data_IF_911193141492
#
_entry.id   IF_911193141492
#
_cell.length_a   1.000
_cell.length_b   1.000
_cell.length_c   1.000
_cell.angle_alpha   90.00
_cell.angle_beta   90.00
_cell.angle_gamma   90.00
#
_symmetry.space_group_name_H-M   'P 1'
#
loop_
_entity.id
_entity.type
_entity.pdbx_description
1 polymer ?
#
# COMPACT_ATOMS: atom_id res chain seq x y z
N UNK A 1 31.42 -8.68 -47.11
CA UNK A 1 30.18 -8.81 -46.70
C UNK A 1 30.10 -9.37 -45.81
N UNK A 2 29.97 -8.30 -44.56
CA UNK A 2 29.85 -8.43 -43.07
C UNK A 2 28.53 -9.11 -42.40
N UNK A 3 28.47 -10.00 -41.81
CA UNK A 3 27.29 -10.50 -41.35
C UNK A 3 26.84 -10.08 -39.99
N UNK A 4 26.07 -9.17 -39.81
CA UNK A 4 25.60 -8.65 -38.49
C UNK A 4 24.75 -9.39 -37.72
N UNK A 5 24.46 -10.20 -37.49
CA UNK A 5 23.45 -11.06 -36.93
C UNK A 5 23.21 -11.33 -35.67
N UNK A 6 22.14 -10.39 -34.86
CA UNK A 6 21.35 -10.57 -33.80
C UNK A 6 21.78 -11.20 -31.95
N UNK A 7 22.07 -9.84 -31.65
CA UNK A 7 22.70 -9.75 -30.08
C UNK A 7 21.23 -8.95 -29.68
N UNK A 8 19.95 -8.98 -29.98
CA UNK A 8 19.13 -8.52 -29.22
C UNK A 8 17.92 -9.21 -29.07
N UNK A 9 17.80 -10.29 -28.91
CA UNK A 9 16.69 -10.80 -29.23
C UNK A 9 16.69 -11.61 -27.13
N UNK A 10 18.13 -12.27 -26.82
CA UNK A 10 17.80 -12.71 -25.87
C UNK A 10 17.81 -12.05 -24.09
N UNK A 11 17.99 -10.87 -24.11
CA UNK A 11 17.59 -9.81 -23.72
C UNK A 11 16.34 -9.25 -22.86
N UNK A 12 15.62 -9.25 -24.18
CA UNK A 12 14.30 -9.30 -24.08
C UNK A 12 12.86 -10.65 -23.70
N UNK A 13 13.65 -11.48 -24.18
CA UNK A 13 12.81 -13.00 -23.75
C UNK A 13 13.05 -12.88 -22.33
N UNK A 14 14.42 -12.58 -21.74
CA UNK A 14 14.80 -12.79 -20.09
C UNK A 14 13.56 -11.88 -19.34
N UNK A 15 13.55 -10.26 -19.80
CA UNK A 15 12.56 -9.44 -18.99
C UNK A 15 11.24 -9.76 -18.81
N UNK A 16 10.75 -10.35 -20.41
CA UNK A 16 9.33 -10.82 -20.47
C UNK A 16 8.92 -12.09 -19.46
N UNK A 17 9.99 -12.66 -19.41
CA UNK A 17 9.84 -14.31 -18.60
C UNK A 17 9.97 -13.64 -17.18
N UNK A 18 10.79 -12.79 -16.87
CA UNK A 18 11.04 -12.30 -15.79
C UNK A 18 9.22 -11.78 -15.20
N UNK A 19 8.63 -10.40 -15.89
CA UNK A 19 7.30 -10.02 -16.11
C UNK A 19 6.33 -11.01 -16.00
N UNK A 20 6.28 -12.04 -16.68
CA UNK A 20 5.86 -13.41 -16.13
C UNK A 20 5.47 -13.41 -15.07
N UNK A 21 6.56 -13.95 -14.58
CA UNK A 21 6.56 -14.78 -13.69
C UNK A 21 6.59 -13.67 -12.33
N UNK A 22 6.43 -12.80 -12.51
CA UNK A 22 6.13 -11.61 -11.52
C UNK A 22 4.78 -11.74 -11.68
N UNK A 23 3.81 -11.39 -12.98
CA UNK A 23 2.45 -11.63 -12.78
C UNK A 23 1.63 -12.57 -12.58
N UNK A 24 2.83 -13.81 -12.46
CA UNK A 24 2.11 -15.08 -11.95
C UNK A 24 2.03 -15.09 -10.49
N UNK A 25 3.03 -14.91 -9.38
CA UNK A 25 2.96 -14.33 -8.17
C UNK A 25 2.42 -13.22 -7.52
N UNK A 26 1.37 -12.41 -8.28
CA UNK A 26 0.53 -11.63 -7.57
C UNK A 26 -0.91 -11.95 -8.02
N UNK A 27 -0.92 -13.22 -8.78
CA UNK A 27 -2.46 -13.43 -8.83
C UNK A 27 -3.04 -14.58 -7.95
N UNK A 28 -2.59 -14.27 -7.24
CA UNK A 28 -3.15 -15.28 -5.56
C UNK A 28 -2.94 -14.49 -4.42
N UNK A 29 -2.52 -12.76 -4.64
CA UNK A 29 -2.80 -11.74 -3.28
C UNK A 29 -3.77 -11.49 -2.93
N UNK A 30 -4.25 -11.99 -1.63
CA UNK A 30 -5.77 -11.30 -0.96
C UNK A 30 -5.48 -10.01 -0.21
N UNK A 31 -6.45 -8.86 -0.94
CA UNK A 31 -6.38 -8.43 -0.12
C UNK A 31 -7.79 -7.74 0.62
N UNK A 32 -7.88 -7.57 1.69
CA UNK A 32 -9.29 -6.82 2.63
C UNK A 32 -9.28 -5.42 2.78
N UNK A 33 -10.40 -5.09 3.15
CA UNK A 33 -10.74 -3.84 2.92
C UNK A 33 -11.20 -3.29 4.42
N UNK A 34 -10.41 -2.47 5.59
CA UNK A 34 -10.90 -2.49 6.75
C UNK A 34 -11.71 -1.41 6.92
N UNK A 35 -12.92 -2.08 7.77
CA UNK A 35 -14.58 -1.21 7.87
C UNK A 35 -14.32 0.19 8.11
N UNK A 36 -13.38 0.49 8.68
CA UNK A 36 -13.16 2.23 9.71
C UNK A 36 -12.73 2.91 8.05
N UNK A 37 -12.90 4.70 8.34
CA UNK A 37 -12.24 5.22 7.64
C UNK A 37 -11.15 5.82 8.48
N UNK A 38 -10.38 6.68 7.79
CA UNK A 38 -9.11 7.01 8.74
C UNK A 38 -8.74 8.19 8.69
N UNK A 39 -7.91 8.99 9.42
CA UNK A 39 -7.08 10.53 9.06
C UNK A 39 -5.74 9.77 9.38
N UNK A 40 -4.82 10.58 8.43
CA UNK A 40 -3.51 10.63 8.87
C UNK A 40 -3.30 12.09 9.90
N UNK A 41 -2.47 12.12 10.80
CA UNK A 41 -2.30 13.24 11.45
C UNK A 41 -0.84 13.85 11.53
N UNK A 42 -0.60 14.99 11.69
CA UNK A 42 0.72 15.10 11.99
C UNK A 42 0.87 15.67 13.28
N UNK A 43 1.27 15.24 14.44
CA UNK A 43 1.43 16.03 15.83
C UNK A 43 2.98 16.47 16.63
N UNK A 44 2.59 17.48 17.22
CA UNK A 44 3.68 18.14 17.98
C UNK A 44 4.52 16.92 18.30
N UNK A 45 5.95 17.12 18.58
CA UNK A 45 6.76 15.95 19.32
C UNK A 45 6.31 15.79 20.80
N UNK A 46 6.08 17.12 21.09
CA UNK A 46 5.46 16.45 22.89
C UNK A 46 4.14 16.20 22.98
N UNK A 47 3.39 15.83 21.78
CA UNK A 47 1.83 15.99 22.14
C UNK A 47 1.77 14.20 22.59
N UNK A 48 0.61 14.15 23.50
CA UNK A 48 -0.14 13.07 24.08
C UNK A 48 -1.43 12.21 23.50
N UNK A 49 -0.72 11.05 23.08
CA UNK A 49 -1.93 10.32 22.13
C UNK A 49 -3.23 10.17 23.27
N UNK A 50 -4.39 10.04 22.69
CA UNK A 50 -6.01 9.92 23.03
C UNK A 50 -5.39 8.30 23.44
N UNK A 51 -6.00 7.70 24.99
CA UNK A 51 -6.18 6.06 25.18
C UNK A 51 -6.69 5.69 24.03
N UNK A 52 -7.98 6.41 22.93
CA UNK A 52 -8.63 5.56 22.43
C UNK A 52 -8.00 5.22 21.21
N UNK A 53 -6.73 5.66 20.70
CA UNK A 53 -5.80 5.53 19.96
C UNK A 53 -5.20 3.23 20.12
N UNK A 54 -5.25 3.60 21.62
CA UNK A 54 -4.44 2.47 21.82
C UNK A 54 -5.65 1.21 21.66
N UNK A 55 -6.77 2.14 22.17
CA UNK A 55 -8.11 0.91 22.08
C UNK A 55 -8.45 0.36 20.97
N UNK A 56 -8.10 0.89 19.41
CA UNK A 56 -8.55 0.46 18.19
C UNK A 56 -7.88 -0.54 17.36
N UNK A 57 -8.38 -1.29 16.54
CA UNK A 57 -7.92 -2.47 16.03
C UNK A 57 -6.42 -1.99 14.89
N UNK A 58 -6.47 -1.41 14.32
CA UNK A 58 -5.40 -0.71 13.40
C UNK A 58 -5.16 1.36 13.75
N UNK A 59 -3.97 1.45 14.60
CA UNK A 59 -3.23 2.64 14.50
C UNK A 59 -1.79 2.44 13.70
N UNK A 60 -0.99 3.15 13.14
CA UNK A 60 0.31 3.01 13.09
C UNK A 60 0.73 4.66 13.98
N UNK A 61 2.25 4.42 14.48
CA UNK A 61 2.49 5.84 14.93
C UNK A 61 4.12 5.72 14.46
N UNK A 62 4.80 6.61 13.86
CA UNK A 62 5.82 6.94 13.84
C UNK A 62 6.08 8.37 13.89
N UNK A 63 7.21 8.08 15.06
CA UNK A 63 8.02 9.14 15.48
C UNK A 63 9.53 9.78 14.58
N UNK A 64 9.58 10.66 14.28
CA UNK A 64 11.04 11.53 14.01
C UNK A 64 11.81 12.74 15.13
N UNK A 65 12.61 13.05 14.18
CA UNK A 65 13.25 14.03 15.13
C UNK A 65 12.47 15.45 14.58
N UNK A 66 11.47 15.22 13.64
CA UNK A 66 11.05 16.06 12.95
C UNK A 66 9.25 16.26 13.47
N UNK A 67 8.67 15.34 13.84
CA UNK A 67 7.09 15.19 13.63
C UNK A 67 6.83 13.77 14.05
N UNK A 68 5.26 13.72 14.90
CA UNK A 68 5.16 12.73 15.08
C UNK A 68 3.97 12.11 14.08
N UNK A 69 3.87 11.43 13.39
CA UNK A 69 2.91 10.97 11.95
C UNK A 69 1.98 9.67 12.53
N UNK A 70 0.78 10.36 12.75
CA UNK A 70 -0.35 9.08 13.71
C UNK A 70 -1.28 8.83 12.43
N UNK A 71 -1.63 7.72 11.93
CA UNK A 71 -2.93 7.05 11.17
C UNK A 71 -3.84 6.25 12.32
N UNK A 72 -5.01 6.75 12.10
CA UNK A 72 -5.70 5.76 13.22
C UNK A 72 -7.56 6.16 12.54
N UNK A 73 -8.72 5.71 13.29
CA UNK A 73 -9.46 5.92 12.61
C UNK A 73 -10.50 7.21 12.84
N UNK A 74 -10.79 7.89 11.80
CA UNK A 74 -11.26 9.23 12.14
C UNK A 74 -12.33 9.38 12.66
N UNK A 75 -12.99 8.58 13.28
CA UNK A 75 -14.06 9.06 14.98
C UNK A 75 -13.62 9.23 16.05
N UNK A 76 -11.80 8.61 16.16
CA UNK A 76 -11.13 9.53 17.43
C UNK A 76 -10.15 10.66 17.02
N UNK A 77 -11.19 11.58 18.16
CA UNK A 77 -10.72 12.58 18.38
C UNK A 77 -9.05 13.20 18.68
N UNK A 78 -8.87 13.48 17.66
CA UNK A 78 -7.03 14.10 17.94
C UNK A 78 -6.56 15.32 17.93
N UNK A 79 -6.00 16.04 18.98
CA UNK A 79 -5.34 17.28 18.84
C UNK A 79 -4.23 16.86 17.82
N UNK A 80 -3.71 17.92 16.28
CA UNK A 80 -2.77 17.53 15.49
C UNK A 80 -2.27 19.04 15.26
N UNK A 81 -1.89 19.54 14.36
CA UNK A 81 -1.13 20.59 13.78
C UNK A 81 -1.41 20.39 12.17
N UNK A 82 -1.78 19.29 11.89
CA UNK A 82 -2.53 19.16 10.57
C UNK A 82 -3.07 17.73 10.51
N UNK A 83 -4.17 17.66 9.69
CA UNK A 83 -4.92 16.45 9.59
C UNK A 83 -5.33 16.42 7.95
N UNK A 84 -5.67 15.20 7.55
CA UNK A 84 -5.74 14.63 6.08
C UNK A 84 -6.42 13.04 6.50
N UNK A 85 -8.32 13.89 6.73
CA UNK A 85 -8.98 13.16 6.67
C UNK A 85 -9.40 12.09 5.39
N UNK A 86 -10.38 11.19 5.45
CA UNK A 86 -10.93 10.35 4.07
C UNK A 86 -10.24 9.17 3.71
N UNK A 87 -9.37 8.72 4.19
CA UNK A 87 -8.41 7.78 4.01
C UNK A 87 -9.29 6.14 4.30
N UNK A 88 -9.42 5.05 3.15
CA UNK A 88 -9.86 4.03 3.38
C UNK A 88 -8.56 2.78 3.07
N UNK A 89 -8.68 1.92 4.12
CA UNK A 89 -7.33 0.90 3.97
C UNK A 89 -7.38 -0.50 3.51
N UNK A 90 -6.70 -0.81 2.57
CA UNK A 90 -6.20 -2.01 1.84
C UNK A 90 -5.19 -2.73 3.00
N UNK A 91 -5.45 -3.74 3.33
CA UNK A 91 -4.51 -4.86 3.98
C UNK A 91 -4.28 -5.93 3.02
N UNK A 92 -3.43 -6.29 2.75
CA UNK A 92 -2.34 -7.79 2.51
C UNK A 92 -2.77 -8.72 2.92
N UNK A 93 -3.55 -9.94 2.39
CA UNK A 93 -3.65 -11.12 3.48
C UNK A 93 -2.20 -11.61 3.87
N UNK A 94 -1.93 -11.49 5.09
CA UNK A 94 -0.14 -12.13 5.33
C UNK A 94 -0.50 -13.52 6.35
N UNK A 95 0.86 -13.85 7.10
CA UNK A 95 1.67 -13.07 6.42
C UNK A 95 2.69 -13.41 5.97
N UNK A 96 3.20 -12.17 5.51
CA UNK A 96 3.73 -12.19 4.12
C UNK A 96 5.49 -12.20 4.63
N UNK A 97 5.85 -13.92 3.96
CA UNK A 97 7.58 -13.96 4.05
C UNK A 97 8.16 -12.63 3.71
N UNK A 98 9.72 -12.29 4.53
CA UNK A 98 10.18 -10.99 4.14
C UNK A 98 11.15 -11.17 2.36
N UNK A 99 11.31 -12.79 2.20
CA UNK A 99 11.94 -12.84 1.03
C UNK A 99 11.33 -12.66 0.10
N UNK A 100 9.75 -12.12 0.19
CA UNK A 100 8.65 -12.20 -1.31
C UNK A 100 9.25 -10.90 -1.24
N UNK A 101 9.68 -10.26 -2.83
CA UNK A 101 9.67 -9.14 -3.01
C UNK A 101 8.84 -8.27 -4.57
N UNK A 102 8.42 -7.26 -4.09
CA UNK A 102 7.38 -7.12 -5.17
C UNK A 102 6.26 -6.74 -4.98
N UNK A 103 5.94 -7.16 -3.90
CA UNK A 103 4.54 -7.28 -3.44
C UNK A 103 3.64 -5.72 -3.30
N UNK A 104 4.30 -5.28 -2.40
CA UNK A 104 3.77 -3.66 -2.29
C UNK A 104 4.38 -3.15 -3.89
N UNK A 105 4.82 -3.33 -4.23
CA UNK A 105 5.36 -2.50 -5.92
C UNK A 105 4.25 -2.98 -6.93
N UNK A 106 3.97 -4.15 -7.21
CA UNK A 106 2.88 -4.51 -8.01
C UNK A 106 1.55 -3.62 -7.54
N UNK A 107 1.01 -3.74 -5.85
CA UNK A 107 0.12 -3.05 -5.97
C UNK A 107 0.38 -1.41 -6.78
N UNK A 108 0.92 -0.88 -5.90
CA UNK A 108 1.38 0.71 -5.99
C UNK A 108 1.42 1.12 -8.00
N UNK A 109 2.49 0.13 -8.45
CA UNK A 109 2.37 0.27 -9.82
C UNK A 109 0.46 0.03 -10.42
N UNK A 110 -0.18 -0.73 -10.14
CA UNK A 110 -1.40 -0.56 -10.51
C UNK A 110 -1.88 0.45 -10.31
N UNK A 111 -1.98 1.00 -9.04
CA UNK A 111 -2.58 2.08 -8.27
C UNK A 111 -1.95 3.60 -9.16
N UNK A 112 -0.66 3.53 -9.29
CA UNK A 112 0.09 4.94 -10.39
C UNK A 112 -0.43 4.63 -11.74
N UNK A 113 -0.61 3.42 -12.17
CA UNK A 113 -1.61 3.52 -13.23
C UNK A 113 -2.87 4.37 -13.92
N UNK A 114 -3.74 4.54 -12.52
CA UNK A 114 -4.95 5.39 -12.32
C UNK A 114 -4.98 6.63 -12.10
N UNK A 115 -2.95 7.02 -11.58
CA UNK A 115 -2.98 8.30 -10.87
C UNK A 115 -3.60 8.35 -9.57
N UNK A 116 -3.93 7.03 -8.78
CA UNK A 116 -4.49 7.09 -7.20
C UNK A 116 -2.89 7.33 -6.46
N UNK A 117 -3.44 8.52 -5.64
CA UNK A 117 -2.11 8.78 -4.76
C UNK A 117 -2.48 7.33 -3.66
N UNK A 118 -1.50 7.15 -3.13
CA UNK A 118 -1.41 6.40 -1.59
C UNK A 118 -1.05 6.78 -0.66
N UNK A 119 -0.81 5.91 0.39
CA UNK A 119 -0.37 6.01 1.75
C UNK A 119 0.42 4.90 2.34
N UNK A 120 1.36 4.52 2.29
CA UNK A 120 1.30 3.14 2.49
C UNK A 120 2.40 2.86 4.03
N UNK A 121 1.60 1.56 4.61
CA UNK A 121 2.71 0.97 5.93
C UNK A 121 2.99 0.10 5.75
N UNK A 122 4.38 -0.45 6.53
CA UNK A 122 5.10 -1.75 6.34
C UNK A 122 4.66 -2.33 8.01
N UNK A 123 4.21 -3.41 7.93
CA UNK A 123 4.49 -3.77 9.84
C UNK A 123 5.37 -5.10 9.18
N UNK A 124 5.44 -5.95 10.51
CA UNK A 124 6.44 -7.01 10.36
C UNK A 124 5.74 -8.41 10.01
N UNK A 125 4.12 -8.71 10.25
CA UNK A 125 3.36 -9.61 9.11
C UNK A 125 2.67 -9.15 7.44
N UNK A 126 2.68 -7.87 7.22
CA UNK A 126 2.66 -7.64 5.95
C UNK A 126 1.93 -5.75 5.68
N UNK A 127 1.37 -5.58 4.53
CA UNK A 127 1.23 -4.45 4.44
C UNK A 127 0.34 -3.71 4.25
N UNK A 128 0.09 -2.44 4.47
CA UNK A 128 -1.03 -1.57 4.26
C UNK A 128 -0.97 -1.13 3.71
N UNK A 129 -2.17 -0.41 3.22
CA UNK A 129 -2.34 0.63 1.73
C UNK A 129 -3.66 1.84 1.61
N UNK A 130 -3.12 2.94 2.10
CA UNK A 130 -4.22 3.69 2.56
C UNK A 130 -4.14 4.89 1.18
N UNK A 131 -5.80 4.67 0.70
CA UNK A 131 -6.44 5.67 -0.59
C UNK A 131 -7.11 6.42 0.20
N UNK A 132 -7.40 7.60 -1.08
CA UNK A 132 -8.53 8.44 -0.59
C UNK A 132 -10.04 7.59 -0.94
N UNK A 133 -10.97 7.53 0.41
CA UNK A 133 -12.25 7.37 -0.28
C UNK A 133 -12.61 7.29 -1.35
N UNK A 134 -12.73 8.49 -1.43
CA UNK A 134 -13.13 8.63 -3.37
C UNK A 134 -12.53 7.91 -4.10
N UNK A 135 -11.25 7.58 -4.30
CA UNK A 135 -10.82 6.33 -5.31
C UNK A 135 -10.95 4.63 -5.02
N UNK A 136 -11.57 4.71 -4.06
CA UNK A 136 -11.87 3.37 -3.19
C UNK A 136 -12.79 2.42 -4.33
N UNK A 137 -13.53 2.86 -5.06
CA UNK A 137 -14.29 1.90 -6.29
C UNK A 137 -13.31 1.67 -7.35
N UNK A 138 -12.17 2.98 -7.77
CA UNK A 138 -11.53 2.88 -8.30
C UNK A 138 -10.74 1.98 -8.61
N UNK A 139 -9.81 2.23 -7.38
CA UNK A 139 -8.05 1.44 -6.82
C UNK A 139 -9.01 0.17 -6.97
N UNK A 140 -10.02 -0.72 -6.50
CA UNK A 140 -10.91 -2.19 -6.16
C UNK A 140 -10.87 -2.33 -7.39
N UNK A 141 -11.25 -1.99 -8.56
CA UNK A 141 -11.45 -2.13 -9.53
C UNK A 141 -10.17 -2.11 -10.91
N UNK A 142 -9.31 -1.68 -10.54
CA UNK A 142 -8.05 -1.62 -11.42
C UNK A 142 -7.35 -2.80 -10.31
N UNK A 143 -7.59 -2.84 -9.31
CA UNK A 143 -6.54 -4.37 -8.44
C UNK A 143 -7.50 -5.37 -9.04
N UNK A 144 -8.53 -5.50 -9.40
CA UNK A 144 -9.10 -6.88 -9.43
C UNK A 144 -8.68 -7.22 -10.95
N UNK A 145 -8.63 -6.51 -12.15
CA UNK A 145 -8.46 -6.88 -13.33
C UNK A 145 -6.90 -6.93 -13.44
N UNK A 146 -6.43 -6.78 -12.62
CA UNK A 146 -4.97 -6.87 -12.20
C UNK A 146 -4.56 -8.17 -11.76
N UNK A 147 -5.77 -9.59 -11.11
CA UNK A 147 -5.91 -10.32 -10.90
C UNK A 147 -5.82 -10.60 -9.39
N UNK A 148 -5.34 -9.37 -8.59
CA UNK A 148 -5.60 -9.34 -6.75
C UNK A 148 -7.15 -9.77 -6.84
N UNK A 149 -7.38 -10.56 -5.38
CA UNK A 149 -8.65 -10.83 -5.17
C UNK A 149 -9.07 -10.31 -3.97
N UNK A 150 -10.30 -10.21 -3.47
CA UNK A 150 -10.74 -9.22 -2.16
C UNK A 150 -11.59 -10.13 -1.68
N UNK A 151 -11.34 -10.35 0.15
CA UNK A 151 -12.68 -10.88 0.88
C UNK A 151 -13.22 -9.97 1.61
#
# INVERSE_FOLDING_TARGET
MGTQTSRKSAGTDKLDALRKTKKLKQTNLVLSLLEETFSIHRLALDASLPEAVSECDFYSLSKTAEEISLVCPENIAVTSEKSNPDWKCLKVAGPLDFKLTGILSGITDVLAGEKISIFAISTFDTDYILIKREYLTTAVSALERAGYQFN
#
